data_IF_574247365021
#
_entry.id   IF_574247365021
#
_cell.length_a   1.000
_cell.length_b   1.000
_cell.length_c   1.000
_cell.angle_alpha   90.00
_cell.angle_beta   90.00
_cell.angle_gamma   90.00
#
_symmetry.space_group_name_H-M   'P 1'
#
loop_
_entity.id
_entity.type
_entity.pdbx_description
1 polymer ?
#
# COMPACT_ATOMS: atom_id res chain seq x y z
N UNK A 1 52.73 8.97 31.02
CA UNK A 1 51.71 10.25 31.10
C UNK A 1 50.70 9.88 29.79
N UNK A 2 49.46 10.01 30.39
CA UNK A 2 48.46 9.28 29.60
C UNK A 2 48.39 9.48 27.81
N UNK A 3 48.27 8.02 27.16
CA UNK A 3 47.61 8.09 26.12
C UNK A 3 46.41 8.15 25.74
N UNK A 4 45.71 9.55 25.37
CA UNK A 4 44.35 9.96 25.22
C UNK A 4 43.60 9.34 23.92
N UNK A 5 43.01 8.58 24.10
CA UNK A 5 41.98 7.67 22.34
C UNK A 5 41.22 8.25 22.77
N UNK A 6 40.69 8.89 21.43
CA UNK A 6 39.84 9.18 20.79
C UNK A 6 38.88 8.86 20.42
N UNK A 7 37.93 7.90 21.36
CA UNK A 7 36.65 6.99 20.87
C UNK A 7 35.76 7.98 19.91
N UNK A 8 35.68 7.57 18.68
CA UNK A 8 34.69 7.81 17.81
C UNK A 8 32.70 6.95 17.95
N UNK A 9 31.87 7.38 18.51
CA UNK A 9 31.07 7.12 18.71
C UNK A 9 30.00 7.03 17.74
N UNK A 10 30.31 6.22 16.64
CA UNK A 10 29.18 6.61 15.47
C UNK A 10 27.50 6.04 15.93
N UNK A 11 26.67 6.99 16.02
CA UNK A 11 25.37 6.82 16.54
C UNK A 11 24.67 6.04 15.40
N UNK A 12 24.67 5.11 14.86
CA UNK A 12 23.94 4.06 13.77
C UNK A 12 22.64 4.49 14.50
N UNK A 13 21.77 5.43 13.31
CA UNK A 13 20.40 5.45 13.40
C UNK A 13 19.94 4.25 12.83
N UNK A 14 19.12 3.17 13.57
CA UNK A 14 18.63 1.87 12.87
C UNK A 14 17.15 2.43 12.17
N UNK A 15 17.16 3.53 10.87
CA UNK A 15 15.68 3.25 10.69
C UNK A 15 15.18 1.83 10.47
N UNK A 16 13.94 1.83 11.18
CA UNK A 16 12.91 0.58 10.48
C UNK A 16 12.74 1.02 9.26
N UNK A 17 12.97 0.40 7.93
CA UNK A 17 12.00 0.64 6.57
C UNK A 17 11.13 0.03 7.03
N UNK A 18 9.92 0.47 7.11
CA UNK A 18 8.54 -0.46 6.26
C UNK A 18 8.55 -1.26 5.40
N UNK A 19 8.43 -2.62 5.22
CA UNK A 19 8.65 -3.82 3.65
C UNK A 19 7.38 -3.31 3.56
N UNK A 20 7.33 -2.28 2.19
CA UNK A 20 6.32 -2.44 1.69
C UNK A 20 6.18 -4.03 1.07
N UNK A 21 5.07 -4.54 1.08
CA UNK A 21 5.05 -5.77 0.77
C UNK A 21 3.90 -5.69 -0.94
N UNK A 22 4.17 -6.01 -2.05
CA UNK A 22 3.38 -5.97 -3.39
C UNK A 22 3.34 -7.10 -3.99
N UNK A 23 2.37 -7.08 -5.00
CA UNK A 23 1.13 -8.35 -5.04
C UNK A 23 0.82 -8.15 -6.53
N UNK A 24 0.83 -9.20 -7.26
CA UNK A 24 -0.14 -8.88 -8.95
C UNK A 24 -1.54 -9.35 -8.34
N UNK A 25 -2.74 -8.35 -8.65
CA UNK A 25 -3.64 -8.67 -8.80
C UNK A 25 -4.33 -9.79 -9.31
N UNK A 26 -5.59 -10.13 -9.58
CA UNK A 26 -6.07 -11.34 -10.62
C UNK A 26 -7.47 -9.98 -10.51
N UNK A 27 -7.88 -10.14 -12.55
CA UNK A 27 -9.14 -9.39 -12.63
C UNK A 27 -10.28 -10.00 -11.66
N UNK A 28 -11.57 -9.08 -11.50
CA UNK A 28 -12.72 -9.58 -10.92
C UNK A 28 -12.55 -10.50 -9.98
N UNK A 29 -10.98 -10.39 -9.24
CA UNK A 29 -10.73 -10.93 -7.77
C UNK A 29 -10.48 -9.94 -7.02
N UNK A 30 -11.30 -10.17 -6.00
CA UNK A 30 -10.62 -9.05 -4.58
C UNK A 30 -9.65 -9.34 -4.07
N UNK A 31 -8.54 -7.94 -3.58
CA UNK A 31 -7.72 -8.31 -2.71
C UNK A 31 -7.53 -7.93 -1.98
N UNK A 32 -7.31 -8.54 -0.86
CA UNK A 32 -7.36 -7.77 1.03
C UNK A 32 -6.21 -6.61 1.20
N UNK A 33 -6.93 -5.76 1.72
CA UNK A 33 -5.68 -4.60 2.14
C UNK A 33 -5.95 -4.52 3.44
N UNK A 34 -5.17 -4.73 4.27
CA UNK A 34 -4.94 -4.80 5.52
C UNK A 34 -3.23 -3.94 6.38
N UNK A 35 -3.60 -3.26 7.04
CA UNK A 35 -2.44 -2.06 7.55
C UNK A 35 -3.23 -1.18 8.86
N UNK A 36 -2.08 -0.39 9.44
CA UNK A 36 -2.54 -0.39 10.47
C UNK A 36 -3.86 0.64 10.79
N UNK A 37 -4.21 1.56 10.08
CA UNK A 37 -5.22 2.52 10.29
C UNK A 37 -6.63 2.09 10.03
N UNK A 38 -6.35 1.29 8.09
CA UNK A 38 -7.84 0.74 7.74
C UNK A 38 -7.52 -0.91 6.99
N UNK A 39 -8.71 -1.02 6.72
CA UNK A 39 -9.24 -2.19 6.46
C UNK A 39 -10.14 -2.68 4.91
N UNK A 40 -9.88 -3.20 4.70
CA UNK A 40 -10.40 -3.59 2.74
C UNK A 40 -9.84 -4.46 1.64
N UNK A 41 -10.36 -4.26 0.63
CA UNK A 41 -10.35 -4.91 -0.33
C UNK A 41 -10.44 -4.30 -1.67
N UNK A 42 -9.49 -4.50 -2.17
CA UNK A 42 -9.41 -3.64 -3.92
C UNK A 42 -9.63 -4.57 -4.81
N UNK A 43 -10.65 -4.36 -6.46
CA UNK A 43 -10.67 -5.35 -7.32
C UNK A 43 -10.29 -4.03 -8.70
N UNK A 44 -10.16 -5.17 -9.40
CA UNK A 44 -9.83 -4.31 -11.28
C UNK A 44 -10.86 -5.21 -11.82
N UNK A 45 -11.01 -4.39 -13.07
CA UNK A 45 -12.11 -4.77 -14.17
C UNK A 45 -11.32 -4.47 -15.38
N UNK A 46 -11.03 -4.95 -16.85
CA UNK A 46 -11.02 -4.42 -17.63
C UNK A 46 -12.07 -3.96 -18.36
N UNK A 47 -11.97 -2.52 -18.64
CA UNK A 47 -12.88 -1.83 -19.67
C UNK A 47 -12.22 -1.12 -20.72
N UNK A 48 -13.30 -0.99 -22.04
CA UNK A 48 -12.85 -0.38 -23.16
C UNK A 48 -11.75 0.60 -23.01
N UNK A 49 -11.46 1.71 -22.17
CA UNK A 49 -11.25 2.86 -21.62
C UNK A 49 -10.22 2.69 -20.92
N UNK A 50 -9.44 1.75 -20.15
CA UNK A 50 -8.64 1.09 -19.16
C UNK A 50 -8.49 -0.25 -18.14
N UNK A 51 -8.14 -0.28 -16.86
CA UNK A 51 -8.41 -1.31 -16.26
C UNK A 51 -8.83 -0.03 -14.71
N UNK A 52 -10.41 -0.37 -14.57
CA UNK A 52 -10.87 0.15 -13.37
C UNK A 52 -10.73 -0.82 -12.15
N UNK A 53 -9.76 0.41 -11.40
CA UNK A 53 -9.85 -0.26 -10.05
C UNK A 53 -11.23 0.62 -8.96
N UNK A 54 -11.34 -0.34 -8.14
CA UNK A 54 -11.89 -0.45 -7.23
C UNK A 54 -11.46 -0.91 -5.71
N UNK A 55 -11.55 0.38 -4.88
CA UNK A 55 -11.21 -0.10 -3.87
C UNK A 55 -11.90 0.15 -2.44
N UNK A 56 -12.35 -0.30 -1.75
CA UNK A 56 -13.13 0.10 -0.67
C UNK A 56 -12.60 -0.32 0.79
N UNK A 57 -12.43 0.90 1.26
CA UNK A 57 -11.38 1.02 2.38
C UNK A 57 -12.62 1.63 3.69
N UNK A 58 -12.39 0.85 5.06
CA UNK A 58 -12.86 1.23 6.35
C UNK A 58 -12.01 1.60 7.53
N UNK A 59 -11.89 2.44 8.18
CA UNK A 59 -10.85 3.34 9.16
C UNK A 59 -11.51 2.44 9.78
N UNK A 60 -10.34 1.70 11.06
CA UNK A 60 -10.73 0.85 11.98
C UNK A 60 -11.22 2.08 13.15
N UNK A 61 -12.09 1.40 13.58
CA UNK A 61 -12.68 2.04 14.78
C UNK A 61 -13.91 3.05 13.81
N UNK A 62 -13.83 3.09 12.68
CA UNK A 62 -15.19 3.29 12.19
C UNK A 62 -16.09 2.81 11.48
N UNK A 63 -17.45 3.20 11.30
CA UNK A 63 -18.23 2.55 10.68
C UNK A 63 -18.70 2.58 9.40
N UNK A 64 -17.65 3.90 8.46
CA UNK A 64 -17.96 4.21 7.13
C UNK A 64 -17.10 3.64 6.53
N UNK A 65 -17.65 3.23 5.13
CA UNK A 65 -16.73 2.76 4.04
C UNK A 65 -16.52 4.04 3.16
N UNK A 66 -15.40 3.89 2.40
CA UNK A 66 -14.83 4.62 1.67
C UNK A 66 -14.63 3.35 0.73
N UNK A 67 -15.05 4.24 -0.70
CA UNK A 67 -15.09 3.61 -1.59
C UNK A 67 -14.53 5.09 -2.69
N UNK A 68 -13.21 4.35 -3.26
CA UNK A 68 -12.11 4.83 -4.22
C UNK A 68 -12.47 4.16 -5.87
N UNK A 69 -12.86 5.04 -6.70
CA UNK A 69 -12.66 4.10 -8.44
C UNK A 69 -11.89 5.22 -9.03
N UNK A 70 -10.64 4.36 -9.76
CA UNK A 70 -10.29 5.23 -10.59
C UNK A 70 -10.40 4.36 -12.34
N UNK A 71 -9.58 4.67 -13.19
CA UNK A 71 -9.27 4.08 -14.08
C UNK A 71 -7.89 4.07 -14.78
N UNK A 72 -7.27 3.03 -14.85
CA UNK A 72 -5.72 2.85 -15.39
C UNK A 72 -5.79 3.00 -16.34
N UNK A 73 -5.04 3.48 -17.39
CA UNK A 73 -4.38 3.45 -18.67
C UNK A 73 -2.65 3.08 -18.76
N UNK A 74 -2.26 2.39 -19.52
CA UNK A 74 -1.12 1.25 -19.34
C UNK A 74 -0.39 2.80 -19.09
N UNK A 75 0.89 2.07 -17.88
CA UNK A 75 1.97 2.54 -17.29
C UNK A 75 1.30 3.52 -15.88
N UNK A 76 0.34 3.73 -15.98
CA UNK A 76 -0.38 4.51 -14.73
C UNK A 76 -0.41 4.12 -13.35
N UNK A 77 -0.54 4.51 -12.53
CA UNK A 77 -0.47 4.73 -11.55
C UNK A 77 -1.79 5.11 -10.59
N UNK A 78 -2.21 4.79 -9.45
CA UNK A 78 -3.08 5.60 -8.58
C UNK A 78 -3.07 5.17 -6.97
N UNK A 79 -2.53 6.59 -6.24
CA UNK A 79 -2.04 6.04 -4.78
C UNK A 79 -3.23 6.22 -3.93
N UNK A 80 -3.14 6.11 -2.62
CA UNK A 80 -4.38 6.19 -1.61
C UNK A 80 -3.17 6.19 -0.42
N UNK A 81 -3.29 7.86 -0.07
CA UNK A 81 -2.24 8.29 1.14
C UNK A 81 -3.31 7.98 2.55
N UNK A 82 -2.88 7.69 3.38
CA UNK A 82 -3.76 8.02 4.78
C UNK A 82 -2.52 8.66 5.47
N UNK A 83 -3.42 10.24 5.86
CA UNK A 83 -2.36 10.80 6.87
C UNK A 83 -2.16 10.03 8.30
N UNK A 84 -1.04 9.85 8.94
CA UNK A 84 -0.72 9.54 10.26
C UNK A 84 -0.24 10.72 11.06
N UNK A 85 -0.11 10.78 12.49
CA UNK A 85 -0.06 11.98 13.00
C UNK A 85 1.14 12.96 12.20
N UNK A 86 1.13 13.97 13.41
CA UNK A 86 1.90 14.77 12.32
C UNK A 86 3.37 14.62 12.63
N UNK A 87 3.93 15.33 11.33
CA UNK A 87 5.29 14.70 11.04
C UNK A 87 5.81 13.57 11.16
N UNK A 88 4.43 12.06 10.86
CA UNK A 88 4.59 11.02 10.32
C UNK A 88 4.45 10.61 8.82
N UNK A 89 5.40 9.76 8.42
CA UNK A 89 4.89 9.43 6.80
C UNK A 89 3.40 8.72 6.81
N UNK A 90 3.17 9.53 5.21
CA UNK A 90 2.02 8.72 5.22
C UNK A 90 1.85 7.10 5.26
N UNK A 91 0.64 6.65 4.97
CA UNK A 91 1.02 4.97 4.66
C UNK A 91 -0.04 5.14 3.41
N UNK A 92 0.36 4.20 2.63
CA UNK A 92 -0.02 4.75 1.23
C UNK A 92 -0.12 3.50 0.67
N UNK A 93 -1.21 3.11 -0.41
CA UNK A 93 -1.52 2.08 -1.08
C UNK A 93 -1.32 2.57 -2.95
N UNK A 94 -0.38 1.87 -3.53
CA UNK A 94 -0.22 1.99 -4.71
C UNK A 94 -0.47 1.11 -5.54
N UNK A 95 -1.85 1.45 -6.58
CA UNK A 95 -2.10 0.56 -7.88
C UNK A 95 -1.25 0.61 -8.83
N UNK A 96 -0.54 -0.05 -9.29
CA UNK A 96 0.30 0.18 -10.69
C UNK A 96 -0.33 -0.76 -11.78
N UNK A 97 -0.54 -0.19 -13.12
CA UNK A 97 -0.50 -0.97 -14.51
C UNK A 97 0.68 -0.76 -14.88
N UNK A 98 1.14 -2.22 -15.74
CA UNK A 98 1.83 -2.62 -16.74
C UNK A 98 1.24 -3.40 -17.64
N UNK A 99 1.02 -2.95 -18.71
CA UNK A 99 0.22 -3.65 -19.67
C UNK A 99 -1.09 -4.38 -19.11
N UNK A 100 -0.82 -5.71 -19.25
CA UNK A 100 -2.16 -6.61 -19.01
C UNK A 100 -2.26 -7.10 -17.11
N UNK A 101 -1.09 -6.41 -16.26
CA UNK A 101 -1.02 -7.15 -15.22
C UNK A 101 -1.05 -5.57 -14.20
N UNK A 102 -1.86 -5.67 -12.98
CA UNK A 102 -1.91 -4.83 -11.95
C UNK A 102 -1.51 -5.33 -11.11
N UNK A 103 -0.93 -4.73 -10.42
CA UNK A 103 -0.02 -4.32 -8.89
C UNK A 103 -0.68 -3.44 -8.08
N UNK A 104 -0.69 -4.21 -6.90
CA UNK A 104 -0.88 -3.49 -5.66
C UNK A 104 0.11 -3.08 -4.72
N UNK A 105 0.62 -2.35 -4.30
CA UNK A 105 1.72 -2.39 -2.97
C UNK A 105 0.95 -1.48 -1.97
N UNK A 106 1.79 -2.08 -0.75
CA UNK A 106 0.82 -1.34 0.60
C UNK A 106 2.51 -1.70 1.38
N UNK A 107 2.07 -0.97 2.39
CA UNK A 107 3.22 -1.20 3.33
C UNK A 107 2.30 -2.57 4.55
N UNK A 108 2.65 -2.92 5.19
CA UNK A 108 2.55 -4.86 5.92
C UNK A 108 2.18 -5.44 5.48
N UNK A 109 0.98 -6.63 5.61
CA UNK A 109 0.88 -7.95 5.10
C UNK A 109 -0.21 -7.42 4.24
N UNK A 110 0.10 -7.65 2.59
CA UNK A 110 -1.01 -7.99 1.64
C UNK A 110 -1.00 -9.65 1.79
N UNK A 111 -2.56 -9.40 1.76
CA UNK A 111 -3.20 -10.88 1.37
C UNK A 111 -4.14 -11.41 -0.31
N UNK A 112 -2.97 -11.83 -0.64
CA UNK A 112 -3.48 -11.59 -2.31
C UNK A 112 -4.35 -12.78 -2.26
N UNK A 113 -5.62 -12.77 -0.91
CA UNK A 113 -6.71 -13.96 -1.59
C UNK A 113 -7.35 -13.74 -2.27
N UNK A 114 -7.92 -15.35 -2.96
CA UNK A 114 -9.61 -15.14 -3.54
C UNK A 114 -10.29 -15.31 -2.16
N UNK A 115 -11.47 -14.48 -2.05
CA UNK A 115 -12.47 -15.18 -1.12
C UNK A 115 -13.27 -16.24 -2.28
N UNK A 116 -12.84 -17.00 -1.56
CA UNK A 116 -13.85 -18.22 -1.60
C UNK A 116 -14.76 -17.93 -1.08
N UNK A 117 -16.34 -17.62 -1.17
CA UNK A 117 -17.03 -18.02 -1.12
C UNK A 117 -17.72 -19.47 -1.20
#
# INVERSE_FOLDING_TARGET
>A
MVKTICALVFLSAIFAADVANGGEMQPGQPASIEFDAVRGSAVYTAEAKGYRVEATLTGRGSPEAMRFVTTLADGQRAVIAVPRAFGMAWTEVEFARAGDVVTITAPGDLQLQAFAN
#
